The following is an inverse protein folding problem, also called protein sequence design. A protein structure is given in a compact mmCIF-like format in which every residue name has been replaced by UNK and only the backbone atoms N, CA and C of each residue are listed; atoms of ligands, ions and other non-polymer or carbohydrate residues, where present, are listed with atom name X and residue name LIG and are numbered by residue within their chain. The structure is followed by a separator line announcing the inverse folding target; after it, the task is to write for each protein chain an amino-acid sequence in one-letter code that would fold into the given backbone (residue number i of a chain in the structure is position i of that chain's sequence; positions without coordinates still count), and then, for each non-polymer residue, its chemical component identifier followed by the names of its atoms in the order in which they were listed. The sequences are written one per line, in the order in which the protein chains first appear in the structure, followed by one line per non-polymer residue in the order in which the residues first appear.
data_IF_524589783692
#
_entry.id   IF_524589783692
#
_cell.length_a   1.000
_cell.length_b   1.000
_cell.length_c   1.000
_cell.angle_alpha   90.00
_cell.angle_beta   90.00
_cell.angle_gamma   90.00
#
_symmetry.space_group_name_H-M   'P 1'
#
loop_
_entity.id
_entity.type
_entity.pdbx_description
1 polymer ?
#
# COMPACT_ATOMS: atom_id res chain seq x y z
N UNK A 1 -10.65 -29.80 9.01
CA UNK A 1 -11.11 -28.38 8.61
C UNK A 1 -10.21 -27.42 9.40
N UNK A 2 -9.76 -27.84 10.57
CA UNK A 2 -8.45 -26.73 11.58
C UNK A 2 -7.65 -26.81 10.65
N UNK A 3 -6.92 -27.80 10.08
CA UNK A 3 -5.55 -27.70 9.72
C UNK A 3 -5.74 -26.58 7.96
N UNK A 4 -6.18 -26.87 7.39
CA UNK A 4 -6.77 -25.61 6.46
C UNK A 4 -7.10 -24.45 6.65
N UNK A 5 -8.15 -23.83 8.28
CA UNK A 5 -8.02 -22.22 8.05
C UNK A 5 -7.09 -22.29 8.43
N UNK A 6 -6.07 -23.29 9.31
CA UNK A 6 -4.57 -22.48 10.05
C UNK A 6 -4.07 -22.06 8.28
N UNK A 7 -3.53 -23.07 7.29
CA UNK A 7 -2.78 -23.05 6.23
C UNK A 7 -3.71 -21.53 5.45
N UNK A 8 -4.64 -21.43 5.46
CA UNK A 8 -5.43 -20.10 4.58
C UNK A 8 -4.99 -18.87 5.43
N UNK A 9 -4.72 -19.34 6.53
CA UNK A 9 -4.61 -17.44 7.38
C UNK A 9 -3.28 -17.53 7.63
N UNK A 10 -2.32 -18.41 7.71
CA UNK A 10 -1.40 -18.17 7.30
C UNK A 10 -0.36 -17.38 5.91
N UNK A 11 -0.92 -18.01 4.85
CA UNK A 11 -0.61 -17.74 3.87
C UNK A 11 -1.46 -16.11 3.58
N UNK A 12 -2.31 -15.58 3.93
CA UNK A 12 -2.87 -14.46 4.47
C UNK A 12 -1.93 -13.31 4.51
N UNK A 13 -1.54 -14.11 6.34
CA UNK A 13 -0.42 -13.07 6.58
C UNK A 13 0.79 -13.17 5.94
N UNK A 14 1.23 -13.83 5.26
CA UNK A 14 2.36 -13.98 4.26
C UNK A 14 2.34 -12.68 3.32
N UNK A 15 1.06 -12.77 2.28
CA UNK A 15 0.88 -12.09 1.32
C UNK A 15 1.06 -10.41 1.57
N UNK A 16 0.54 -10.17 2.90
CA UNK A 16 0.43 -8.77 3.12
C UNK A 16 2.02 -8.45 3.62
N UNK A 17 2.81 -9.33 4.22
CA UNK A 17 4.04 -9.06 3.67
C UNK A 17 4.68 -8.21 2.58
N UNK A 18 4.36 -9.04 1.84
CA UNK A 18 5.26 -9.02 0.39
C UNK A 18 4.74 -7.25 -0.28
N UNK A 19 3.47 -7.24 0.42
CA UNK A 19 3.26 -5.80 -0.46
C UNK A 19 3.43 -4.39 0.01
N UNK A 20 4.47 -5.02 1.09
CA UNK A 20 5.02 -3.95 1.91
C UNK A 20 6.49 -2.60 1.54
N UNK A 21 6.96 -3.32 0.22
CA UNK A 21 7.96 -3.31 -0.65
C UNK A 21 7.77 -2.41 -1.73
N UNK A 22 6.74 -1.80 -1.96
CA UNK A 22 6.63 -0.95 -3.37
C UNK A 22 5.32 0.00 -2.75
N UNK A 23 5.84 1.18 -3.20
CA UNK A 23 4.68 2.79 -2.96
C UNK A 23 3.56 2.14 -3.25
N UNK A 24 3.29 1.75 -4.00
CA UNK A 24 1.93 0.93 -4.94
C UNK A 24 0.94 0.37 -3.62
N UNK A 25 2.28 -0.98 -3.22
CA UNK A 25 1.57 -1.96 -2.16
C UNK A 25 0.99 -0.75 -1.05
N UNK A 26 1.94 -0.06 -0.04
CA UNK A 26 1.85 0.77 1.07
C UNK A 26 0.54 1.29 0.69
N UNK A 27 -0.05 2.04 -0.12
CA UNK A 27 -1.13 2.66 -0.69
C UNK A 27 -2.18 2.12 -0.88
N UNK A 28 -2.02 0.28 -1.60
CA UNK A 28 -2.84 -0.67 -1.85
C UNK A 28 -3.21 -1.25 0.05
N UNK A 29 -2.40 -1.30 0.61
CA UNK A 29 -2.42 -1.60 2.04
C UNK A 29 -3.30 -0.60 2.77
N UNK A 30 -2.91 0.85 3.09
CA UNK A 30 -3.68 1.37 3.53
C UNK A 30 -5.38 2.06 3.07
N UNK A 31 -5.20 1.92 1.98
CA UNK A 31 -6.79 1.65 1.36
C UNK A 31 -7.01 0.27 2.11
N UNK A 32 -6.78 -0.71 2.13
CA UNK A 32 -7.16 -2.33 2.90
C UNK A 32 -7.67 -1.70 3.80
N UNK A 33 -7.05 -1.19 4.56
CA UNK A 33 -7.08 -1.43 6.03
C UNK A 33 -8.16 -0.39 6.37
N UNK A 34 -8.28 1.10 5.91
CA UNK A 34 -9.04 1.73 6.04
C UNK A 34 -10.78 1.02 5.46
N UNK A 35 -10.78 0.37 4.16
CA UNK A 35 -12.29 -0.22 3.51
C UNK A 35 -12.30 -1.10 4.30
N UNK A 36 -11.50 -1.86 4.88
CA UNK A 36 -11.82 -3.14 5.68
C UNK A 36 -12.65 -3.02 7.26
N UNK A 37 -11.96 -1.95 7.89
CA UNK A 37 -12.26 -1.12 9.22
C UNK A 37 -13.84 -0.98 8.87
N UNK A 38 -13.93 0.13 8.11
CA UNK A 38 -15.47 0.43 7.33
C UNK A 38 -16.43 -0.51 7.00
N UNK A 39 -15.98 -1.18 6.10
CA UNK A 39 -16.83 -2.84 5.72
C UNK A 39 -17.30 -3.49 6.84
N UNK A 40 -16.32 -3.73 7.79
CA UNK A 40 -16.54 -4.56 9.03
C UNK A 40 -17.76 -3.88 10.03
N UNK A 41 -17.38 -3.06 10.38
CA UNK A 41 -18.43 -2.16 11.31
C UNK A 41 -19.53 -2.09 10.34
N UNK A 42 -19.89 -1.61 8.69
CA UNK A 42 -20.94 -1.49 8.71
C UNK A 42 -21.58 -2.72 8.51
N UNK A 43 -20.92 -4.04 7.84
CA UNK A 43 -21.46 -5.05 7.86
C UNK A 43 -21.93 -5.28 8.99
N UNK A 44 -20.89 -5.49 10.42
CA UNK A 44 -21.79 -5.69 11.83
C UNK A 44 -23.16 -4.88 11.88
N UNK A 45 -23.53 -3.72 11.76
CA UNK A 45 -24.46 -3.11 12.02
C UNK A 45 -25.56 -3.38 11.17
N UNK A 46 -25.59 -3.65 9.60
CA UNK A 46 -26.71 -4.09 9.23
C UNK A 46 -27.39 -5.71 9.47
N UNK A 47 -26.28 -6.54 9.94
CA UNK A 47 -26.63 -7.70 9.88
C UNK A 47 -26.87 -7.89 11.44
N UNK A 48 -25.99 -7.37 12.34
CA UNK A 48 -26.28 -7.50 14.00
C UNK A 48 -25.70 -8.79 13.83
N UNK A 49 -24.88 -9.11 13.34
CA UNK A 49 -23.96 -11.11 13.29
C UNK A 49 -22.49 -10.51 13.02
N UNK A 50 -21.88 -11.38 13.79
CA UNK A 50 -20.54 -11.01 13.61
C UNK A 50 -19.80 -11.40 12.37
N UNK A 51 -20.33 -12.11 11.95
CA UNK A 51 -20.49 -13.01 9.91
C UNK A 51 -20.30 -11.99 9.54
N UNK A 52 -21.42 -11.13 9.63
CA UNK A 52 -21.55 -10.03 8.48
C UNK A 52 -20.11 -9.10 8.60
N UNK A 53 -19.65 -8.73 9.90
CA UNK A 53 -18.52 -7.88 10.04
C UNK A 53 -17.31 -8.34 9.10
N UNK A 54 -17.30 -10.13 9.32
CA UNK A 54 -16.17 -10.72 8.48
C UNK A 54 -16.24 -10.59 6.87
N UNK A 55 -17.45 -10.57 6.53
CA UNK A 55 -18.29 -10.84 4.62
C UNK A 55 -17.60 -9.01 4.50
N UNK A 56 -18.06 -8.37 5.65
CA UNK A 56 -17.95 -6.47 4.85
C UNK A 56 -16.69 -6.36 4.83
N UNK A 57 -15.92 -6.19 6.10
CA UNK A 57 -14.21 -6.65 6.03
C UNK A 57 -13.83 -7.02 4.81
N UNK A 58 -13.95 -8.26 4.59
CA UNK A 58 -12.99 -8.38 3.70
C UNK A 58 -13.56 -7.91 2.26
N UNK A 59 -14.65 -8.13 1.85
CA UNK A 59 -15.52 -7.09 0.52
C UNK A 59 -14.72 -5.61 0.71
N UNK A 60 -14.73 -4.92 1.71
CA UNK A 60 -14.33 -3.46 2.21
C UNK A 60 -12.71 -3.33 1.54
N UNK A 61 -12.11 -4.29 2.53
CA UNK A 61 -10.71 -4.70 2.59
C UNK A 61 -10.22 -4.83 0.41
N UNK A 62 -11.15 -5.40 0.19
CA UNK A 62 -10.42 -5.78 -1.21
C UNK A 62 -10.49 -4.51 -2.47
N UNK A 63 -11.89 -3.84 -1.83
CA UNK A 63 -12.17 -2.85 -2.82
C UNK A 63 -11.52 -1.35 -2.27
N UNK A 64 -11.31 -1.22 -1.07
CA UNK A 64 -10.40 -0.56 -0.54
C UNK A 64 -8.62 -0.71 -0.94
N UNK A 65 -8.03 -1.57 -1.25
CA UNK A 65 -6.99 -2.01 -1.99
C UNK A 65 -6.88 -1.56 -3.03
N UNK A 66 -7.97 -1.94 -3.81
CA UNK A 66 -8.27 -1.25 -5.37
C UNK A 66 -7.78 0.05 -5.64
N UNK A 67 -9.18 1.05 -4.79
CA UNK A 67 -8.67 2.47 -4.34
C UNK A 67 -7.61 2.80 -4.53
N UNK A 68 -6.70 2.17 -3.42
CA UNK A 68 -5.52 2.68 -2.89
C UNK A 68 -4.80 2.73 -3.80
N UNK A 69 -4.49 1.50 -4.82
CA UNK A 69 -3.39 0.99 -5.78
C UNK A 69 -3.94 2.31 -7.12
N UNK A 70 -5.03 2.39 -6.93
CA UNK A 70 -4.82 3.27 -8.42
C UNK A 70 -4.72 5.16 -7.95
N UNK A 71 -4.95 5.27 -6.68
CA UNK A 71 -4.42 6.73 -6.05
C UNK A 71 -3.03 7.00 -6.10
N UNK A 72 -2.28 5.94 -6.65
CA UNK A 72 -0.80 5.50 -6.51
C UNK A 72 -0.73 6.27 -8.13
N UNK A 73 0.03 7.72 -8.26
CA UNK A 73 0.42 8.57 -9.40
C UNK A 73 1.55 7.20 -10.24
N UNK A 74 0.59 6.88 -11.23
CA UNK A 74 1.69 6.00 -12.34
C UNK A 74 2.92 5.92 -12.57
N UNK A 75 2.97 7.52 -12.18
CA UNK A 75 4.54 7.61 -12.70
C UNK A 75 5.64 7.53 -11.02
N UNK A 76 5.00 6.95 -10.13
CA UNK A 76 6.11 6.63 -9.18
C UNK A 76 6.46 5.09 -9.22
N UNK A 77 6.22 4.65 -10.62
CA UNK A 77 7.49 3.57 -11.42
C UNK A 77 8.13 3.60 -12.45
N UNK A 78 7.89 5.19 -12.87
CA UNK A 78 8.93 5.66 -13.34
C UNK A 78 9.85 6.79 -12.97
N UNK A 79 10.62 6.67 -11.63
CA UNK A 79 11.83 7.63 -10.96
C UNK A 79 12.88 7.73 -12.36
N UNK A 80 12.70 8.92 -12.96
CA UNK A 80 13.54 9.44 -13.81
C UNK A 80 14.63 8.75 -13.36
N UNK A 81 15.68 8.21 -14.40
CA UNK A 81 17.46 7.74 -14.04
C UNK A 81 17.84 9.24 -13.23
N UNK A 82 18.33 8.74 -12.22
CA UNK A 82 18.79 10.26 -11.54
C UNK A 82 19.66 10.91 -12.09
N UNK A 83 19.42 12.30 -12.44
CA UNK A 83 20.26 13.05 -13.36
C UNK A 83 21.49 13.08 -12.74
N UNK A 84 22.67 12.73 -13.22
CA UNK A 84 23.89 12.66 -13.40
C UNK A 84 24.44 14.09 -13.38
N UNK A 85 24.96 14.61 -12.60
CA UNK A 85 25.52 15.80 -12.24
C UNK A 85 26.99 15.30 -13.30
N UNK A 86 27.05 16.54 -14.16
CA UNK A 86 28.14 17.00 -15.11
C UNK A 86 29.37 17.95 -14.79
N UNK A 87 28.42 18.47 -13.63
CA UNK A 87 29.46 19.57 -13.31
C UNK A 87 28.56 20.04 -12.12
N UNK A 88 29.50 19.80 -11.04
CA UNK A 88 29.44 20.55 -9.79
C UNK A 88 30.55 21.53 -8.77
N UNK A 89 29.75 22.83 -8.62
CA UNK A 89 30.45 23.40 -7.52
C UNK A 89 30.47 23.61 -6.04
N UNK A 90 31.55 23.89 -5.76
CA UNK A 90 30.90 24.17 -3.68
C UNK A 90 30.41 25.39 -3.05
N UNK A 91 29.67 25.72 -2.53
CA UNK A 91 28.84 26.59 -2.63
C UNK A 91 29.94 27.05 -1.02
N UNK A 92 29.26 28.23 -1.07
CA UNK A 92 30.11 29.03 0.34
C UNK A 92 30.08 28.50 1.73
N UNK A 93 29.25 27.75 2.00
CA UNK A 93 28.92 26.52 2.61
C UNK A 93 29.65 24.94 3.12
N UNK A 94 30.50 24.87 1.93
CA UNK A 94 31.05 23.78 1.70
C UNK A 94 30.20 22.53 1.13
N UNK A 95 29.26 22.82 0.34
CA UNK A 95 28.17 21.98 0.07
C UNK A 95 27.73 21.70 -1.26
N UNK A 96 27.94 20.43 -1.83
CA UNK A 96 27.93 20.16 -3.25
C UNK A 96 26.79 20.25 -4.15
N UNK A 97 27.03 21.27 -4.77
CA UNK A 97 25.59 21.98 -5.91
C UNK A 97 25.76 21.65 -7.48
N UNK A 98 24.90 20.88 -7.85
CA UNK A 98 25.13 20.54 -9.38
C UNK A 98 24.80 21.64 -10.29
N UNK A 99 25.66 22.08 -11.11
CA UNK A 99 25.51 23.11 -12.03
C UNK A 99 24.99 23.26 -13.49
N UNK A 100 25.06 21.54 -13.55
CA UNK A 100 24.53 21.20 -15.08
C UNK A 100 23.97 19.71 -14.85
N UNK A 101 23.26 19.19 -15.49
CA UNK A 101 22.54 18.47 -15.47
C UNK A 101 22.74 17.33 -17.15
N UNK A 102 23.25 16.28 -16.96
CA UNK A 102 23.02 15.56 -18.62
C UNK A 102 22.20 14.04 -18.55
#
# INVERSE_FOLDING_TARGET
MKKLIGLSLALAMAASLAACDTPQGQNAAGGAVVGGATGALLGAALTGRPGGAVIGGVTGAATGAMVGSAMTPQDAGYAPPPRRCAEFYYDYYGNRVCRAYY
#
